data_IF_694683996851
#
_entry.id   IF_694683996851
#
_cell.length_a   1.000
_cell.length_b   1.000
_cell.length_c   1.000
_cell.angle_alpha   90.00
_cell.angle_beta   90.00
_cell.angle_gamma   90.00
#
_symmetry.space_group_name_H-M   'P 1'
#
loop_
_entity.id
_entity.type
_entity.pdbx_description
1 polymer ?
#
# COMPACT_ATOMS: atom_id res chain seq x y z
N UNK A 1 1.07 -12.59 42.35
CA UNK A 1 1.56 -13.53 41.12
C UNK A 1 1.11 -13.01 39.79
N UNK A 2 1.15 -11.33 38.70
CA UNK A 2 0.62 -11.31 38.01
C UNK A 2 1.17 -12.43 36.88
N UNK A 3 0.41 -13.10 36.19
CA UNK A 3 1.36 -14.43 35.16
C UNK A 3 -0.05 -13.82 33.69
N UNK A 4 0.84 -13.20 32.83
CA UNK A 4 0.45 -13.92 31.72
C UNK A 4 -0.64 -13.08 30.75
N UNK A 5 -1.12 -11.70 30.85
CA UNK A 5 -1.71 -11.09 29.63
C UNK A 5 -1.45 -10.25 28.28
N UNK A 6 0.10 -10.47 28.65
CA UNK A 6 0.86 -10.04 27.29
C UNK A 6 0.65 -10.84 26.14
N UNK A 7 0.87 -12.13 26.82
CA UNK A 7 1.21 -13.21 25.22
C UNK A 7 -0.13 -12.80 24.02
N UNK A 8 -1.65 -13.10 24.24
CA UNK A 8 -2.27 -12.90 23.41
C UNK A 8 -2.18 -11.65 22.67
N UNK A 9 -1.80 -10.29 22.89
CA UNK A 9 -1.72 -9.04 21.88
C UNK A 9 -0.43 -8.80 21.33
N UNK A 10 1.00 -9.88 21.26
CA UNK A 10 1.95 -10.39 20.33
C UNK A 10 1.33 -10.93 19.69
N UNK A 11 0.82 -11.89 19.86
CA UNK A 11 0.30 -13.12 18.73
C UNK A 11 -0.45 -12.48 17.65
N UNK A 12 -1.48 -11.35 17.70
CA UNK A 12 -2.27 -10.62 16.85
C UNK A 12 -1.29 -9.36 16.47
N UNK A 13 -0.80 -9.30 16.75
CA UNK A 13 0.12 -8.41 16.19
C UNK A 13 1.09 -8.88 15.12
N UNK A 14 1.71 -9.99 15.63
CA UNK A 14 2.62 -11.03 14.37
C UNK A 14 1.70 -11.31 13.19
N UNK A 15 0.26 -11.62 13.69
CA UNK A 15 -0.49 -11.63 12.65
C UNK A 15 -0.93 -10.90 11.54
N UNK A 16 -1.26 -9.71 12.12
CA UNK A 16 -1.58 -8.29 11.23
C UNK A 16 -0.60 -8.38 10.44
N UNK A 17 0.58 -7.87 10.90
CA UNK A 17 2.22 -6.99 10.08
C UNK A 17 2.12 -9.28 8.97
N UNK A 18 1.93 -9.93 9.24
CA UNK A 18 2.03 -11.02 8.21
C UNK A 18 0.81 -10.85 7.55
N UNK A 19 -0.37 -10.51 7.69
CA UNK A 19 -0.98 -10.15 6.96
C UNK A 19 -1.01 -8.97 6.01
N UNK A 20 -0.73 -7.74 6.34
CA UNK A 20 0.08 -6.96 5.36
C UNK A 20 0.98 -7.22 4.63
N UNK A 21 1.78 -8.18 4.77
CA UNK A 21 2.96 -8.31 3.77
C UNK A 21 2.47 -9.16 2.90
N UNK A 22 1.19 -9.88 2.52
CA UNK A 22 0.58 -11.07 2.06
C UNK A 22 -0.23 -10.08 1.17
N UNK A 23 -0.99 -8.55 1.68
CA UNK A 23 -1.95 -8.25 1.27
C UNK A 23 -0.94 -6.68 0.13
N UNK A 24 -0.23 -6.00 0.82
CA UNK A 24 0.56 -5.13 0.33
C UNK A 24 0.82 -4.99 -1.42
N UNK A 25 1.72 -6.46 -1.91
CA UNK A 25 1.94 -6.57 -3.47
C UNK A 25 0.57 -6.61 -4.49
N UNK A 26 -0.29 -7.09 -3.50
CA UNK A 26 -1.94 -7.36 -4.10
C UNK A 26 -2.63 -6.31 -4.25
N UNK A 27 -2.70 -5.30 -3.82
CA UNK A 27 -3.02 -3.63 -3.79
C UNK A 27 -3.57 -2.88 -5.04
N UNK A 28 -4.31 -2.26 -5.36
CA UNK A 28 -4.23 -1.45 -6.60
C UNK A 28 -4.64 0.13 -6.10
N UNK A 29 -4.30 0.01 -4.72
CA UNK A 29 -4.61 1.61 -3.76
C UNK A 29 -3.31 2.38 -4.30
N UNK A 30 -3.95 3.21 -4.49
CA UNK A 30 -2.57 5.28 -4.51
C UNK A 30 -2.95 5.87 -3.33
N UNK A 31 -2.17 7.42 -3.40
CA UNK A 31 -1.93 8.12 -2.41
C UNK A 31 -3.12 8.43 -2.21
N UNK A 32 -3.75 8.89 -3.06
CA UNK A 32 -6.17 9.92 -2.94
C UNK A 32 -6.44 8.56 -2.28
N UNK A 33 -6.30 7.54 -1.86
CA UNK A 33 -7.32 6.58 -1.38
C UNK A 33 -6.81 6.55 0.07
N UNK A 34 -8.08 6.80 0.22
CA UNK A 34 -8.06 6.47 2.41
C UNK A 34 -7.40 5.41 3.02
N UNK A 35 -8.05 4.34 2.32
CA UNK A 35 -7.36 3.08 2.51
C UNK A 35 -5.57 2.86 2.33
N UNK A 36 -5.27 3.54 1.50
CA UNK A 36 -3.19 3.73 1.60
C UNK A 36 -3.14 4.47 3.21
N UNK A 37 -3.64 5.56 3.46
CA UNK A 37 -3.77 6.43 4.70
C UNK A 37 -3.89 5.67 5.84
N UNK A 38 -5.39 4.72 6.15
CA UNK A 38 -5.74 3.87 7.18
C UNK A 38 -4.20 2.44 7.01
N UNK A 39 -3.51 2.11 5.97
CA UNK A 39 -3.10 0.87 6.44
C UNK A 39 -1.66 1.60 6.55
N UNK A 40 -1.01 2.52 6.54
CA UNK A 40 0.05 3.48 6.91
C UNK A 40 -0.08 3.37 8.58
N UNK A 41 -1.19 4.08 8.88
CA UNK A 41 -1.72 4.66 10.44
C UNK A 41 -1.91 3.26 10.80
N UNK A 42 -2.24 2.36 10.66
CA UNK A 42 -2.30 0.96 11.22
C UNK A 42 -0.89 -0.18 11.59
N UNK A 43 -0.06 0.38 10.59
CA UNK A 43 0.88 0.04 10.57
C UNK A 43 2.03 0.82 11.75
N UNK A 44 2.02 2.15 11.69
CA UNK A 44 2.74 2.78 12.51
C UNK A 44 1.78 2.83 14.04
N UNK A 45 0.99 2.69 14.09
CA UNK A 45 0.25 2.34 15.40
C UNK A 45 0.57 0.87 15.98
N UNK A 46 0.68 -0.47 15.19
CA UNK A 46 1.70 -1.49 15.29
C UNK A 46 2.88 -1.19 15.82
N UNK A 47 3.85 -0.43 15.43
CA UNK A 47 5.17 0.00 15.53
C UNK A 47 5.35 0.55 17.07
N UNK A 48 4.02 1.80 17.36
CA UNK A 48 4.30 2.44 18.66
C UNK A 48 3.68 1.26 19.65
N UNK A 49 3.02 0.10 19.51
CA UNK A 49 2.11 -0.86 20.07
C UNK A 49 3.70 -1.67 20.79
N UNK A 50 4.60 -2.08 19.61
CA UNK A 50 5.48 -3.13 19.68
C UNK A 50 6.98 -2.71 20.65
N UNK A 51 7.03 -1.43 20.18
CA UNK A 51 8.11 -0.25 20.50
C UNK A 51 7.90 -0.56 22.58
N UNK A 52 6.47 -0.40 22.85
CA UNK A 52 5.99 -0.49 24.01
C UNK A 52 6.72 -2.19 24.98
N UNK A 53 5.61 -2.87 24.18
CA UNK A 53 5.27 -4.33 24.89
C UNK A 53 6.32 -5.54 24.80
N UNK A 54 7.41 -5.39 23.25
CA UNK A 54 8.29 -6.39 22.99
C UNK A 54 9.46 -5.88 23.72
N UNK A 55 10.23 -7.19 24.09
CA UNK A 55 11.45 -7.78 24.34
C UNK A 55 12.42 -7.40 23.03
N UNK A 56 13.64 -7.20 23.48
CA UNK A 56 14.26 -6.04 23.06
C UNK A 56 15.12 -7.01 21.45
N UNK A 57 15.17 -8.23 21.74
CA UNK A 57 14.89 -8.96 20.56
C UNK A 57 14.18 -8.95 19.32
N UNK A 58 13.11 -9.58 20.08
CA UNK A 58 11.89 -9.59 19.33
C UNK A 58 11.59 -8.47 18.74
N UNK A 59 11.41 -7.03 19.53
CA UNK A 59 10.94 -5.65 18.86
C UNK A 59 11.19 -5.67 17.66
N UNK A 60 13.22 -6.11 17.55
CA UNK A 60 13.98 -5.44 16.26
C UNK A 60 13.56 -5.93 15.48
N UNK A 61 12.96 -7.66 15.51
CA UNK A 61 12.59 -7.82 14.24
C UNK A 61 11.23 -7.78 13.80
N UNK A 62 10.33 -7.53 15.12
CA UNK A 62 9.13 -7.27 14.14
C UNK A 62 9.07 -5.51 14.07
N UNK A 63 9.87 -4.80 14.31
CA UNK A 63 10.33 -2.88 14.09
C UNK A 63 10.42 -3.24 12.52
N UNK A 64 11.43 -3.85 12.26
CA UNK A 64 12.45 -4.44 10.78
C UNK A 64 11.26 -4.79 9.81
N UNK A 65 9.95 -5.70 10.22
CA UNK A 65 8.96 -6.13 9.25
C UNK A 65 8.34 -4.97 9.30
N UNK A 66 7.75 -4.25 10.16
CA UNK A 66 6.73 -3.08 9.77
C UNK A 66 7.67 -1.81 8.97
N UNK A 67 8.93 -1.72 9.05
CA UNK A 67 9.81 -0.85 8.15
C UNK A 67 9.19 -1.60 6.32
N UNK A 68 10.01 -2.57 6.69
CA UNK A 68 9.75 -3.32 5.27
C UNK A 68 8.16 -3.60 4.39
N UNK A 69 7.17 -3.47 5.35
CA UNK A 69 6.03 -3.35 5.20
C UNK A 69 5.60 -1.57 4.31
N UNK A 70 5.93 -0.76 5.32
CA UNK A 70 5.83 0.69 5.04
C UNK A 70 6.44 0.98 3.59
N UNK A 71 7.68 0.47 3.38
CA UNK A 71 8.34 0.85 2.31
C UNK A 71 8.15 0.15 1.02
N UNK A 72 7.24 -1.19 1.46
CA UNK A 72 6.66 -1.77 0.39
C UNK A 72 5.51 -1.41 -0.18
N UNK A 73 4.57 -0.91 0.88
CA UNK A 73 3.58 -0.23 0.84
C UNK A 73 3.52 1.43 -0.04
N UNK A 74 4.66 2.31 0.27
CA UNK A 74 4.75 3.58 -0.94
C UNK A 74 5.91 2.89 -2.17
N UNK A 75 6.00 2.02 -1.90
CA UNK A 75 6.33 1.32 -3.58
C UNK A 75 5.48 0.99 -4.74
N UNK A 76 4.42 0.21 -3.95
CA UNK A 76 3.47 0.12 -4.73
C UNK A 76 2.63 0.74 -5.32
N UNK A 77 2.15 1.90 -3.85
CA UNK A 77 1.19 3.07 -3.87
C UNK A 77 2.05 3.74 -5.64
N UNK A 78 3.21 3.85 -5.39
CA UNK A 78 3.55 4.82 -6.37
C UNK A 78 3.92 4.35 -7.56
N UNK A 79 3.92 2.80 -7.94
CA UNK A 79 3.83 1.81 -9.03
C UNK A 79 2.45 1.87 -9.45
N UNK A 80 1.20 2.24 -8.88
CA UNK A 80 -0.02 1.86 -9.02
C UNK A 80 0.27 3.64 -9.38
N UNK A 81 0.41 4.57 -9.37
CA UNK A 81 0.19 6.06 -9.24
C UNK A 81 0.98 6.13 -10.60
N UNK A 82 1.86 5.66 -11.02
CA UNK A 82 2.44 5.78 -11.95
C UNK A 82 1.83 5.06 -13.49
N UNK A 83 1.20 3.77 -13.19
CA UNK A 83 -0.14 2.86 -13.84
C UNK A 83 -0.96 4.04 -14.63
N UNK A 84 -1.72 4.67 -13.27
CA UNK A 84 -2.74 5.41 -13.27
C UNK A 84 -2.19 6.95 -14.11
N UNK A 85 -1.72 7.15 -14.19
CA UNK A 85 -0.76 8.62 -14.75
C UNK A 85 -0.17 8.05 -16.35
N UNK A 86 0.14 6.74 -16.76
CA UNK A 86 0.59 6.48 -18.08
C UNK A 86 -0.86 6.23 -18.80
N UNK A 87 -2.28 5.37 -17.95
CA UNK A 87 -2.97 4.74 -18.42
C UNK A 87 -3.99 5.86 -19.12
N UNK A 88 -4.00 6.87 -18.31
CA UNK A 88 -4.61 8.25 -18.50
C UNK A 88 -3.95 9.15 -20.21
N UNK A 89 -2.81 9.53 -20.24
CA UNK A 89 -1.96 9.99 -21.17
C UNK A 89 -2.44 9.41 -22.55
N UNK A 90 -1.76 7.40 -22.33
CA UNK A 90 -2.49 7.00 -23.09
C UNK A 90 -3.69 6.46 -23.74
N UNK A 91 -4.60 7.05 -22.98
CA UNK A 91 -5.81 6.46 -24.01
C UNK A 91 -6.17 8.32 -23.88
N UNK A 92 -6.39 9.23 -23.36
CA UNK A 92 -6.56 10.22 -24.34
C UNK A 92 -5.42 10.61 -25.59
N UNK A 93 -4.14 10.21 -25.60
CA UNK A 93 -3.38 10.52 -26.89
C UNK A 93 -4.34 9.01 -28.12
N UNK A 94 -4.93 7.96 -27.60
CA UNK A 94 -5.93 7.24 -28.60
C UNK A 94 -7.06 7.83 -28.95
N UNK A 95 -7.49 8.66 -27.72
CA UNK A 95 -8.85 9.38 -28.10
C UNK A 95 -8.45 10.17 -29.42
N UNK A 96 -7.67 11.37 -28.51
CA UNK A 96 -7.23 12.29 -29.79
C UNK A 96 -6.78 12.21 -31.34
N UNK A 97 -6.26 10.89 -31.42
CA UNK A 97 -5.91 10.37 -32.93
C UNK A 97 -7.21 9.64 -33.64
N UNK A 98 -7.79 8.85 -32.55
CA UNK A 98 -9.50 8.75 -33.51
C UNK A 98 -10.16 9.68 -33.72
N UNK A 99 -10.44 10.43 -33.02
CA UNK A 99 -11.35 11.77 -33.61
C UNK A 99 -10.51 12.43 -34.84
N UNK A 100 -8.90 13.00 -34.31
CA UNK A 100 -8.47 13.01 -36.09
C UNK A 100 -8.77 12.75 -37.36
N UNK A 101 -8.54 11.25 -37.32
CA UNK A 101 -8.85 9.86 -38.18
C UNK A 101 -10.19 10.08 -38.69
N UNK A 102 -11.29 10.66 -37.63
CA UNK A 102 -12.75 10.74 -38.39
C UNK A 102 -12.94 12.10 -39.09
N UNK A 103 -12.71 13.07 -38.71
CA UNK A 103 -12.56 14.42 -39.12
C UNK A 103 -11.97 14.42 -40.52
N UNK A 104 -11.06 13.61 -41.00
CA UNK A 104 -10.55 13.74 -42.21
C UNK A 104 -11.44 13.00 -43.36
N UNK A 105 -11.41 11.75 -42.61
CA UNK A 105 -12.81 10.97 -43.62
C UNK A 105 -14.17 11.53 -43.91
N UNK A 106 -14.38 12.70 -42.85
CA UNK A 106 -16.18 13.47 -43.25
C UNK A 106 -15.03 14.40 -44.17
N UNK A 107 -14.42 15.26 -44.31
CA UNK A 107 -13.64 16.07 -45.39
C UNK A 107 -13.52 15.70 -46.59
N UNK A 108 -13.53 14.24 -46.73
CA UNK A 108 -13.01 13.81 -48.16
C UNK A 108 -14.16 13.13 -48.72
N UNK A 109 -15.55 13.11 -48.74
CA UNK A 109 -16.74 13.16 -49.07
C UNK A 109 -17.65 14.12 -49.44
#
# INVERSE_FOLDING_TARGET
MIRSLIMPIHTDLSRLISAYEKSIPQTTITKADFSYHNMKQSLHNMWAKIYVLEKSEQRTTSIKKIHECLANLEKRVNENEQKKYLNYYVHRTRLSNKMEKRMLTEKTV
#
